data_IF_845642681145
#
_entry.id   IF_845642681145
#
_cell.length_a   1.000
_cell.length_b   1.000
_cell.length_c   1.000
_cell.angle_alpha   90.00
_cell.angle_beta   90.00
_cell.angle_gamma   90.00
#
_symmetry.space_group_name_H-M   'P 1'
#
loop_
_entity.id
_entity.type
_entity.pdbx_description
1 polymer ?
#
# COMPACT_ATOMS: atom_id res chain seq x y z
N UNK A 1 6.79 9.85 4.36
CA UNK A 1 5.23 10.46 4.13
C UNK A 1 4.36 9.15 4.71
N UNK A 2 3.32 9.36 5.33
CA UNK A 2 2.56 8.29 5.75
C UNK A 2 1.17 8.56 4.71
N UNK A 3 0.33 6.96 4.18
CA UNK A 3 -0.70 6.63 3.78
C UNK A 3 -1.94 7.22 4.99
N UNK A 4 -2.45 7.87 4.39
CA UNK A 4 -4.15 8.96 5.25
C UNK A 4 -5.11 7.73 5.12
N UNK A 5 -5.25 7.39 6.33
CA UNK A 5 -7.00 6.80 6.06
C UNK A 5 -8.06 8.30 6.07
N UNK A 6 -9.12 8.24 5.15
CA UNK A 6 -10.14 9.16 4.88
C UNK A 6 -11.39 8.13 4.79
N UNK A 7 -12.46 8.70 5.03
CA UNK A 7 -13.86 8.47 4.80
C UNK A 7 -14.92 9.51 4.34
N UNK A 8 -15.91 9.64 3.64
CA UNK A 8 -17.08 10.58 3.35
C UNK A 8 -18.16 9.50 4.09
N UNK A 9 -18.88 10.77 4.77
CA UNK A 9 -20.17 10.32 5.31
C UNK A 9 -21.24 10.63 4.23
N UNK A 10 -22.32 10.08 4.24
CA UNK A 10 -23.24 9.90 3.34
C UNK A 10 -23.98 11.47 4.00
N UNK A 11 -24.14 12.14 2.83
CA UNK A 11 -26.01 13.39 3.72
C UNK A 11 -26.82 13.07 2.17
N UNK A 12 -27.76 12.75 3.06
CA UNK A 12 -29.42 12.12 2.17
C UNK A 12 -29.96 13.05 1.38
N UNK A 13 -29.83 14.43 2.03
CA UNK A 13 -30.62 15.84 1.64
C UNK A 13 -30.25 16.28 0.33
N UNK A 14 -28.88 15.86 -0.31
CA UNK A 14 -28.35 16.54 -1.45
C UNK A 14 -27.71 15.79 -2.06
N UNK A 15 -27.33 15.54 -3.37
CA UNK A 15 -26.55 14.73 -3.81
C UNK A 15 -25.20 15.36 -3.97
N UNK A 16 -24.08 14.42 -3.82
CA UNK A 16 -22.43 15.06 -3.30
C UNK A 16 -21.74 14.40 -4.59
N UNK A 17 -21.29 15.03 -5.19
CA UNK A 17 -20.74 15.01 -6.78
C UNK A 17 -19.14 14.80 -6.03
N UNK A 18 -17.94 14.52 -6.53
CA UNK A 18 -16.68 14.64 -6.73
C UNK A 18 -15.97 13.87 -7.56
N UNK A 19 -14.96 13.92 -8.55
CA UNK A 19 -14.13 13.48 -9.04
C UNK A 19 -12.59 12.94 -8.84
N UNK A 20 -11.91 12.11 -8.93
CA UNK A 20 -10.71 11.84 -7.85
C UNK A 20 -9.46 11.39 -9.55
N UNK A 21 -8.62 11.97 -9.38
CA UNK A 21 -7.30 11.27 -9.93
C UNK A 21 -6.58 10.83 -8.98
N UNK A 22 -6.05 9.44 -9.36
CA UNK A 22 -4.85 8.78 -8.98
C UNK A 22 -4.08 8.14 -9.65
N UNK A 23 -2.29 8.59 -8.86
CA UNK A 23 -1.49 8.70 -9.86
C UNK A 23 -1.07 7.47 -9.12
N UNK A 24 -1.02 6.03 -10.14
CA UNK A 24 -0.79 4.96 -9.68
C UNK A 24 0.10 4.58 -10.40
N UNK A 25 1.11 3.52 -10.11
CA UNK A 25 2.01 2.54 -11.49
C UNK A 25 1.85 2.40 -12.47
N UNK A 26 2.70 2.24 -13.62
CA UNK A 26 1.81 1.61 -14.84
C UNK A 26 1.02 0.32 -14.38
N UNK A 27 -0.17 0.11 -14.93
CA UNK A 27 -0.70 -1.49 -14.66
C UNK A 27 -0.71 -1.78 -15.85
N UNK A 28 1.06 -2.29 -16.70
CA UNK A 28 0.75 -3.07 -17.42
C UNK A 28 1.04 -4.69 -17.12
N UNK A 29 0.33 -5.93 -18.14
CA UNK A 29 0.43 -7.09 -17.64
C UNK A 29 1.92 -7.81 -16.97
N UNK A 30 2.81 -6.79 -18.22
CA UNK A 30 4.43 -7.18 -18.46
C UNK A 30 4.91 -7.16 -17.24
N UNK A 31 4.60 -5.69 -16.67
CA UNK A 31 5.69 -4.88 -15.45
C UNK A 31 5.19 -5.42 -14.18
N UNK A 32 3.50 -5.56 -13.84
CA UNK A 32 3.01 -6.01 -13.14
C UNK A 32 3.87 -7.07 -12.10
N UNK A 33 4.30 -8.15 -12.46
CA UNK A 33 4.72 -9.26 -11.88
C UNK A 33 6.23 -9.31 -11.94
N UNK A 34 7.16 -8.03 -13.23
CA UNK A 34 8.12 -8.09 -12.93
C UNK A 34 8.96 -7.26 -12.02
N UNK A 35 8.30 -6.11 -11.57
CA UNK A 35 8.92 -5.27 -11.75
C UNK A 35 8.56 -5.14 -9.88
N UNK A 36 9.67 -5.02 -8.82
CA UNK A 36 9.97 -4.94 -7.54
C UNK A 36 9.60 -3.33 -7.13
N UNK A 37 8.95 -3.18 -5.48
CA UNK A 37 8.37 -2.03 -4.81
C UNK A 37 9.41 -2.54 -3.67
N UNK A 38 9.98 -1.24 -3.04
CA UNK A 38 10.36 -1.43 -2.03
C UNK A 38 10.59 0.12 -1.37
N UNK A 39 11.10 0.11 0.28
CA UNK A 39 12.08 1.53 0.32
C UNK A 39 13.28 2.02 -0.51
N UNK A 40 12.82 3.30 -0.72
CA UNK A 40 13.89 3.92 -1.53
C UNK A 40 15.27 3.76 -0.98
N UNK A 41 16.04 3.33 -2.11
CA UNK A 41 17.71 2.94 -1.22
C UNK A 41 18.48 4.09 -0.47
N UNK A 42 18.11 5.59 -1.36
CA UNK A 42 19.01 6.83 -0.67
C UNK A 42 18.08 7.31 0.14
N UNK A 43 17.25 7.13 0.94
CA UNK A 43 16.48 6.93 2.11
C UNK A 43 16.72 6.20 3.16
N UNK A 44 17.02 5.07 2.93
CA UNK A 44 17.24 3.95 4.07
C UNK A 44 18.96 4.50 4.69
N UNK A 45 18.52 4.66 5.65
CA UNK A 45 20.07 4.79 6.90
C UNK A 45 19.67 3.79 8.33
N UNK A 46 20.34 4.00 8.61
CA UNK A 46 20.62 3.39 10.70
C UNK A 46 19.70 3.97 11.40
N UNK A 47 19.57 5.85 11.08
CA UNK A 47 18.27 6.20 11.35
C UNK A 47 17.25 6.25 10.81
N UNK A 48 16.85 5.58 9.74
CA UNK A 48 15.77 5.99 8.97
C UNK A 48 15.75 4.32 8.26
N UNK A 49 15.79 3.34 8.84
CA UNK A 49 15.64 1.83 8.60
C UNK A 49 14.56 1.09 8.10
N UNK A 50 14.44 0.37 7.05
CA UNK A 50 13.78 -0.36 5.42
C UNK A 50 12.46 -0.96 6.47
N UNK A 51 11.44 -0.03 6.33
CA UNK A 51 10.32 -0.77 7.44
C UNK A 51 9.66 -1.91 6.65
N UNK A 52 9.76 -1.54 5.08
CA UNK A 52 8.97 -2.75 4.17
C UNK A 52 9.77 -3.77 3.42
N UNK A 53 9.08 -5.06 2.97
CA UNK A 53 9.69 -5.47 2.32
C UNK A 53 9.57 -5.22 0.84
N UNK A 54 10.10 -5.95 -0.29
CA UNK A 54 10.26 -5.56 -1.41
C UNK A 54 8.57 -6.61 -2.35
N UNK A 55 8.06 -6.24 -2.85
CA UNK A 55 6.79 -6.97 -3.53
C UNK A 55 6.92 -5.99 -5.16
N UNK A 56 5.84 -7.20 -6.03
CA UNK A 56 5.57 -6.77 -7.50
C UNK A 56 3.79 -6.31 -6.73
N UNK A 57 3.62 -5.60 -7.73
CA UNK A 57 2.56 -5.16 -8.03
C UNK A 57 1.03 -5.60 -8.22
N UNK A 58 2.02 -6.97 -8.72
CA UNK A 58 0.78 -8.32 -8.36
C UNK A 58 0.69 -8.81 -7.19
N UNK A 59 1.70 -9.02 -6.63
CA UNK A 59 1.35 -9.52 -5.19
C UNK A 59 0.52 -8.68 -4.28
N UNK A 60 1.27 -7.15 -4.72
CA UNK A 60 0.02 -6.58 -3.77
C UNK A 60 -1.17 -6.20 -4.08
N UNK A 61 -1.69 -6.09 -5.04
CA UNK A 61 -3.15 -6.67 -5.62
C UNK A 61 -3.77 -7.99 -5.39
N UNK A 62 -3.38 -9.07 -5.45
CA UNK A 62 -3.82 -10.30 -5.08
C UNK A 62 -3.80 -10.19 -3.36
N UNK A 63 -2.95 -9.65 -2.51
CA UNK A 63 -3.15 -9.35 -1.03
C UNK A 63 -4.52 -8.29 -0.67
N UNK A 64 -4.60 -7.56 -1.33
CA UNK A 64 -5.90 -6.51 -1.54
C UNK A 64 -7.25 -7.27 -1.27
N UNK A 65 -7.39 -7.80 -2.12
CA UNK A 65 -8.79 -8.56 -2.42
C UNK A 65 -8.13 -9.82 -2.76
N UNK A 66 -8.32 -10.99 -1.24
CA UNK A 66 -8.03 -12.29 -0.76
C UNK A 66 -9.12 -12.89 -1.34
N UNK A 67 -10.31 -12.23 -0.98
CA UNK A 67 -11.76 -13.11 -0.77
C UNK A 67 -12.82 -11.90 -2.18
N UNK A 68 -13.52 -12.71 -2.48
CA UNK A 68 -14.69 -11.67 -3.37
C UNK A 68 -15.54 -10.67 -2.25
N UNK A 69 -15.15 -10.81 -1.29
CA UNK A 69 -16.17 -10.60 -0.22
C UNK A 69 -15.38 -8.56 -0.05
N UNK A 70 -13.85 -7.87 -0.40
CA UNK A 70 -13.93 -7.07 -0.59
C UNK A 70 -14.00 -5.61 0.39
N UNK A 71 -13.05 -6.97 1.17
CA UNK A 71 -12.72 -5.75 2.35
C UNK A 71 -11.29 -4.91 2.19
N UNK A 72 -11.77 -3.48 1.85
CA UNK A 72 -10.29 -3.03 1.56
C UNK A 72 -9.81 -2.54 3.11
N UNK A 73 -10.52 -3.17 4.21
CA UNK A 73 -9.67 -2.65 5.45
C UNK A 73 -8.46 -3.38 6.26
N UNK A 74 -7.96 -4.40 4.85
CA UNK A 74 -6.74 -5.74 5.16
C UNK A 74 -5.95 -4.37 4.74
N UNK A 75 -5.35 -4.66 6.07
CA UNK A 75 -3.48 -4.03 6.34
C UNK A 75 -2.84 -4.74 5.41
N UNK A 76 -2.57 -4.59 4.16
CA UNK A 76 -1.69 -5.16 3.65
C UNK A 76 -0.05 -4.64 3.60
N UNK A 77 -0.13 -3.25 4.31
CA UNK A 77 1.06 -3.41 4.57
C UNK A 77 1.72 -3.80 5.60
N UNK A 78 0.98 -4.23 6.73
CA UNK A 78 1.24 -4.94 8.20
C UNK A 78 1.55 -6.17 7.54
N UNK A 79 1.81 -7.06 6.30
CA UNK A 79 2.30 -8.13 6.07
C UNK A 79 3.63 -8.04 5.26
N UNK A 80 3.71 -6.99 5.15
CA UNK A 80 4.90 -6.05 4.53
C UNK A 80 6.45 -6.14 5.14
N UNK A 81 5.77 -5.71 6.83
CA UNK A 81 6.23 -4.96 7.25
C UNK A 81 7.24 -6.22 7.46
N UNK A 82 8.75 -5.39 7.64
CA UNK A 82 10.31 -6.19 8.12
C UNK A 82 9.94 -6.22 9.38
N UNK A 83 10.09 -7.93 10.34
CA UNK A 83 10.01 -7.84 11.36
C UNK A 83 11.58 -7.48 12.32
N UNK A 84 11.52 -6.24 13.08
CA UNK A 84 12.81 -6.00 13.71
C UNK A 84 13.01 -7.02 14.76
N UNK A 85 13.55 -7.34 14.97
CA UNK A 85 14.00 -8.08 16.56
C UNK A 85 14.35 -7.22 17.15
N UNK A 86 13.23 -7.25 18.23
CA UNK A 86 13.86 -5.86 19.45
C UNK A 86 14.45 -6.45 20.71
N UNK A 87 15.88 -7.04 20.05
CA UNK A 87 17.42 -7.51 20.46
C UNK A 87 18.07 -6.84 19.76
N UNK A 88 18.93 -5.73 20.17
CA UNK A 88 20.40 -5.35 20.02
C UNK A 88 20.52 -3.83 20.85
N UNK A 89 20.71 -4.10 22.17
CA UNK A 89 21.27 -2.98 23.05
C UNK A 89 20.16 -1.67 23.85
#
# INVERSE_FOLDING_TARGET
>A
MKSAEHKVFANAIVPRQSVACFFMPPIDFSTMSTKMYGPIKELVSEKYPAVYREASLAALWGSLYPDLEGSLRNPVLARLRIAYDKEVV
#
